data_IF_808938856155
#
_entry.id   IF_808938856155
#
_cell.length_a   1.000
_cell.length_b   1.000
_cell.length_c   1.000
_cell.angle_alpha   90.00
_cell.angle_beta   90.00
_cell.angle_gamma   90.00
#
_symmetry.space_group_name_H-M   'P 1'
#
loop_
_entity.id
_entity.type
_entity.pdbx_description
1 polymer ?
#
# COMPACT_ATOMS: atom_id res chain seq x y z
N UNK A 1 25.52 -7.97 4.59
CA UNK A 1 25.97 -6.66 4.98
C UNK A 1 24.84 -5.68 4.53
N UNK A 2 23.59 -5.64 5.39
CA UNK A 2 22.75 -4.80 5.10
C UNK A 2 23.00 -3.66 5.15
N UNK A 3 23.31 -2.68 3.87
CA UNK A 3 23.22 -1.17 4.02
C UNK A 3 21.96 -1.00 4.69
N UNK A 4 22.52 -0.23 5.92
CA UNK A 4 21.06 0.18 7.20
C UNK A 4 20.34 1.35 6.25
N UNK A 5 19.34 0.88 5.47
CA UNK A 5 18.89 1.87 4.96
C UNK A 5 18.31 3.21 5.77
N UNK A 6 18.59 4.37 5.48
CA UNK A 6 18.33 5.66 6.52
C UNK A 6 16.62 5.33 6.79
N UNK A 7 16.12 5.53 7.93
CA UNK A 7 14.92 5.14 8.26
C UNK A 7 13.72 6.38 8.30
N UNK A 8 14.42 7.37 7.69
CA UNK A 8 13.66 8.49 6.77
C UNK A 8 13.73 8.40 5.24
N UNK A 9 14.29 7.93 4.66
CA UNK A 9 13.67 7.51 2.95
C UNK A 9 12.87 6.08 3.18
N UNK A 10 12.66 5.33 3.91
CA UNK A 10 11.67 4.15 3.69
C UNK A 10 10.62 4.64 4.42
N UNK A 11 10.50 5.27 5.80
CA UNK A 11 9.37 5.44 6.89
C UNK A 11 8.44 6.36 5.80
N UNK A 12 8.50 7.18 5.15
CA UNK A 12 7.06 7.33 4.47
C UNK A 12 6.46 6.37 2.93
N UNK A 13 7.52 5.22 2.90
CA UNK A 13 7.21 4.41 1.86
C UNK A 13 6.78 3.60 2.78
N UNK A 14 7.25 2.80 3.77
CA UNK A 14 6.65 1.89 4.99
C UNK A 14 5.17 2.40 5.58
N UNK A 15 5.08 3.74 5.90
CA UNK A 15 4.09 4.09 6.50
C UNK A 15 2.60 4.34 5.20
N UNK A 16 3.16 4.48 3.78
CA UNK A 16 2.06 4.71 2.79
C UNK A 16 1.22 3.10 2.33
N UNK A 17 2.49 1.94 2.59
CA UNK A 17 2.58 0.07 2.01
C UNK A 17 1.38 0.37 3.14
N UNK A 18 1.85 0.34 4.90
CA UNK A 18 1.12 0.30 5.80
C UNK A 18 -0.08 0.38 6.19
N UNK A 19 -0.57 1.58 5.74
CA UNK A 19 -1.82 2.17 5.73
C UNK A 19 -2.33 1.93 4.27
N UNK A 20 -2.02 1.43 2.90
CA UNK A 20 -2.72 1.14 2.45
C UNK A 20 -3.18 -0.63 2.07
N UNK A 21 -1.99 -1.09 2.89
CA UNK A 21 -2.66 -3.38 3.44
C UNK A 21 -3.87 -2.69 4.21
N UNK A 22 -3.66 -1.91 5.11
CA UNK A 22 -4.82 -1.95 6.43
C UNK A 22 -6.07 -1.26 5.40
N UNK A 23 -6.25 -0.53 5.01
CA UNK A 23 -7.65 -0.27 4.29
C UNK A 23 -8.23 -0.96 3.28
N UNK A 24 -7.29 -1.67 2.36
CA UNK A 24 -7.58 -2.45 1.20
C UNK A 24 -7.41 -3.81 1.80
N UNK A 25 -6.87 -3.90 2.14
CA UNK A 25 -7.02 -5.53 2.62
C UNK A 25 -7.75 -6.02 4.04
N UNK A 26 -7.96 -5.11 4.94
CA UNK A 26 -8.26 -5.32 6.17
C UNK A 26 -9.88 -5.20 6.08
N UNK A 27 -10.56 -4.54 5.06
CA UNK A 27 -12.27 -3.90 4.71
C UNK A 27 -12.19 -4.46 3.68
N UNK A 28 -12.06 -4.59 2.62
CA UNK A 28 -12.40 -5.43 1.45
C UNK A 28 -12.03 -6.93 1.03
N UNK A 29 -12.70 -7.69 0.57
CA UNK A 29 -12.59 -8.93 0.27
C UNK A 29 -12.35 -9.30 -1.39
N UNK A 30 -11.30 -9.01 -2.37
CA UNK A 30 -11.40 -8.85 -3.48
C UNK A 30 -11.50 -10.07 -4.10
N UNK A 31 -12.20 -10.73 -4.83
CA UNK A 31 -12.74 -12.17 -5.38
C UNK A 31 -11.87 -12.16 -6.28
N UNK A 32 -10.63 -10.77 -7.49
CA UNK A 32 -10.41 -11.06 -8.38
C UNK A 32 -9.52 -10.11 -8.06
N UNK A 33 -7.93 -10.55 -8.72
CA UNK A 33 -6.58 -9.47 -9.07
C UNK A 33 -6.97 -7.87 -9.94
N UNK A 34 -7.72 -8.42 -10.76
CA UNK A 34 -8.67 -7.27 -11.66
C UNK A 34 -9.22 -6.08 -10.62
N UNK A 35 -10.14 -6.79 -9.68
CA UNK A 35 -11.05 -5.67 -8.95
C UNK A 35 -10.10 -4.92 -7.78
N UNK A 36 -9.05 -5.57 -7.07
CA UNK A 36 -7.74 -4.84 -6.46
C UNK A 36 -6.91 -4.27 -6.94
N UNK A 37 -6.69 -3.93 -8.42
CA UNK A 37 -6.44 -3.48 -8.95
C UNK A 37 -6.98 -2.18 -9.32
N UNK A 38 -8.07 -2.16 -9.35
CA UNK A 38 -9.16 -0.97 -10.09
C UNK A 38 -9.46 -0.08 -8.63
N UNK A 39 -9.36 -1.20 -7.80
CA UNK A 39 -9.36 -0.57 -6.59
C UNK A 39 -8.01 0.52 -5.95
N UNK A 40 -6.97 -0.36 -6.26
CA UNK A 40 -5.57 0.38 -6.14
C UNK A 40 -5.31 1.40 -6.65
N UNK A 41 -5.60 1.67 -8.17
CA UNK A 41 -5.44 2.81 -8.90
C UNK A 41 -6.13 3.94 -7.94
N UNK A 42 -7.62 3.56 -7.98
CA UNK A 42 -8.84 4.53 -7.45
C UNK A 42 -8.17 5.30 -6.17
N UNK A 43 -7.69 4.28 -5.22
CA UNK A 43 -6.70 4.77 -4.12
C UNK A 43 -5.51 5.99 -4.38
N UNK A 44 -4.64 5.53 -5.57
CA UNK A 44 -3.72 6.09 -6.03
C UNK A 44 -4.27 7.85 -6.46
N UNK A 45 -5.40 7.68 -6.53
CA UNK A 45 -5.37 8.91 -8.01
C UNK A 45 -6.12 10.25 -7.26
N UNK A 46 -7.51 9.19 -6.50
CA UNK A 46 -8.27 10.05 -5.56
C UNK A 46 -7.50 10.25 -3.90
N UNK A 47 -6.82 9.67 -3.73
CA UNK A 47 -6.43 9.81 -2.19
C UNK A 47 -4.66 10.42 -2.50
#
# INVERSE_FOLDING_TARGET
MSRKGNCWDDAPRESFFHTLKTELTGFEDYKTRTEAKARLFDYTVFK
#
